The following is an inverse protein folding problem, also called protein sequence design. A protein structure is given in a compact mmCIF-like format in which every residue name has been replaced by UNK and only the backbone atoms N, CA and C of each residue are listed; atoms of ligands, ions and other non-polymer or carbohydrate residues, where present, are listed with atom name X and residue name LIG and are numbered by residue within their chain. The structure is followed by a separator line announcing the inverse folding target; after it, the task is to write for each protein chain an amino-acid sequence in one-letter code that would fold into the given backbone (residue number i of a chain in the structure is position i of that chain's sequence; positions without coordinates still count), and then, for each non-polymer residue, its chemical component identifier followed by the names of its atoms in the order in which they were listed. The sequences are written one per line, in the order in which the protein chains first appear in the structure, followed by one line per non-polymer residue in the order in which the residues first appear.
data_IF_979670799918
#
_entry.id   IF_979670799918
#
_cell.length_a   1.000
_cell.length_b   1.000
_cell.length_c   1.000
_cell.angle_alpha   90.00
_cell.angle_beta   90.00
_cell.angle_gamma   90.00
#
_symmetry.space_group_name_H-M   'P 1'
#
loop_
_entity.id
_entity.type
_entity.pdbx_description
1 polymer ?
#
# COMPACT_ATOMS: atom_id res chain seq x y z
N UNK A 1 -4.91 17.07 -3.72
CA UNK A 1 -6.50 17.91 -3.65
C UNK A 1 -6.64 18.80 -4.37
N UNK A 2 -6.12 19.38 -4.72
CA UNK A 2 -6.27 20.74 -5.39
C UNK A 2 -7.18 20.44 -6.84
N UNK A 3 -6.63 19.99 -7.59
CA UNK A 3 -7.22 19.93 -8.99
C UNK A 3 -8.44 19.03 -8.92
N UNK A 4 -9.14 18.10 -7.47
CA UNK A 4 -10.42 17.97 -7.69
C UNK A 4 -11.13 18.90 -7.11
N UNK A 5 -10.88 19.69 -6.53
CA UNK A 5 -11.45 21.05 -5.82
C UNK A 5 -11.87 21.97 -6.80
N UNK A 6 -10.84 22.26 -7.52
CA UNK A 6 -10.57 23.06 -9.06
C UNK A 6 -11.69 22.72 -10.21
N UNK A 7 -12.00 20.97 -10.12
CA UNK A 7 -12.60 20.96 -11.15
C UNK A 7 -14.39 20.53 -10.82
N UNK A 8 -14.41 20.45 -10.11
CA UNK A 8 -15.75 21.25 -8.97
C UNK A 8 -16.43 21.98 -9.34
N UNK A 9 -15.45 23.00 -9.40
CA UNK A 9 -16.18 25.11 -9.74
C UNK A 9 -16.04 24.51 -11.42
N UNK A 10 -15.71 23.48 -11.68
CA UNK A 10 -15.85 24.24 -12.97
C UNK A 10 -17.11 22.82 -14.02
N UNK A 11 -17.66 22.41 -12.76
CA UNK A 11 -19.03 21.82 -12.44
C UNK A 11 -18.56 19.96 -13.03
N UNK A 12 -17.68 19.90 -13.70
CA UNK A 12 -17.11 18.65 -13.46
C UNK A 12 -16.85 17.62 -12.16
N UNK A 13 -18.05 16.47 -12.30
CA UNK A 13 -17.56 15.73 -11.02
C UNK A 13 -17.14 14.66 -11.62
N UNK A 14 -15.81 14.35 -11.10
CA UNK A 14 -14.75 13.14 -11.24
C UNK A 14 -15.06 12.01 -10.23
N UNK A 15 -15.73 11.09 -11.29
CA UNK A 15 -16.36 10.11 -9.65
C UNK A 15 -14.66 9.14 -9.64
N UNK A 16 -14.32 8.74 -7.93
CA UNK A 16 -13.72 7.96 -7.97
C UNK A 16 -13.71 6.73 -9.01
N UNK A 17 -14.00 5.77 -9.81
CA UNK A 17 -14.15 5.01 -11.36
C UNK A 17 -13.44 5.94 -11.93
N UNK A 18 -14.00 6.83 -12.75
CA UNK A 18 -13.39 7.72 -13.87
C UNK A 18 -11.71 7.85 -13.70
N UNK A 19 -11.76 8.65 -12.38
CA UNK A 19 -10.18 9.39 -12.21
C UNK A 19 -9.60 7.79 -12.23
N UNK A 20 -9.90 6.49 -10.93
CA UNK A 20 -9.18 5.00 -11.69
C UNK A 20 -8.55 4.51 -12.64
N UNK A 21 -9.81 4.55 -13.22
CA UNK A 21 -9.66 4.31 -14.76
C UNK A 21 -8.76 5.16 -16.22
N UNK A 22 -8.40 6.35 -15.86
CA UNK A 22 -7.65 7.56 -16.39
C UNK A 22 -6.05 7.23 -15.58
N UNK A 23 -6.52 6.56 -14.52
CA UNK A 23 -4.61 6.78 -14.00
C UNK A 23 -4.44 5.03 -14.25
N UNK A 24 -5.52 4.04 -15.01
CA UNK A 24 -4.82 2.91 -15.07
C UNK A 24 -3.90 2.67 -16.14
N UNK A 25 -3.96 3.29 -17.24
CA UNK A 25 -3.46 3.33 -18.75
C UNK A 25 -1.68 4.00 -17.89
N UNK A 26 -1.43 4.96 -17.60
CA UNK A 26 -0.45 5.37 -17.30
C UNK A 26 0.07 4.76 -15.72
N UNK A 27 -0.51 4.23 -15.15
CA UNK A 27 -0.09 3.16 -13.82
C UNK A 27 0.12 2.02 -14.68
N UNK A 28 -0.35 1.16 -15.17
CA UNK A 28 0.44 -0.22 -15.57
C UNK A 28 1.74 0.13 -16.80
N UNK A 29 1.62 1.52 -18.01
CA UNK A 29 3.20 1.74 -18.43
C UNK A 29 3.92 1.65 -17.03
N UNK A 30 3.82 2.65 -16.17
CA UNK A 30 4.90 2.70 -15.11
C UNK A 30 5.58 1.35 -14.18
N UNK A 31 4.03 0.47 -14.54
CA UNK A 31 4.58 -0.79 -13.38
C UNK A 31 5.63 -1.89 -14.57
N UNK A 32 5.29 -1.52 -16.13
CA UNK A 32 6.12 -2.22 -16.99
C UNK A 32 7.68 -1.59 -17.41
N UNK A 33 7.35 -0.27 -17.48
CA UNK A 33 8.91 0.77 -17.65
C UNK A 33 9.85 0.80 -16.45
N UNK A 34 8.67 1.16 -15.29
CA UNK A 34 10.32 1.27 -13.98
C UNK A 34 10.78 -0.02 -13.81
N UNK A 35 10.66 -1.56 -13.78
CA UNK A 35 11.24 -2.76 -13.80
C UNK A 35 12.33 -2.64 -14.79
N UNK A 36 11.68 -2.13 -16.05
CA UNK A 36 12.45 -2.96 -17.60
C UNK A 36 13.95 -1.35 -17.24
N UNK A 37 13.56 -0.07 -16.67
CA UNK A 37 14.59 0.71 -16.63
C UNK A 37 15.85 0.53 -15.39
N UNK A 38 14.86 -0.34 -14.37
CA UNK A 38 15.72 -0.79 -13.18
C UNK A 38 16.32 -1.25 -13.41
N UNK A 39 16.28 -2.79 -14.42
CA UNK A 39 16.90 -3.90 -14.87
C UNK A 39 17.97 -3.43 -16.04
N UNK A 40 17.86 -2.19 -16.65
CA UNK A 40 19.02 -1.87 -17.49
C UNK A 40 20.03 -1.03 -16.76
N UNK A 41 19.84 0.07 -15.64
CA UNK A 41 20.68 0.55 -15.34
C UNK A 41 20.92 0.62 -14.40
N UNK A 42 20.68 -0.75 -12.71
CA UNK A 42 21.25 -1.45 -12.30
C UNK A 42 20.72 -2.74 -12.14
N UNK A 43 21.20 -3.20 -13.16
CA UNK A 43 21.80 -5.16 -13.39
C UNK A 43 21.89 -5.60 -12.31
N UNK A 44 20.67 -6.12 -11.42
CA UNK A 44 21.11 -6.81 -10.52
C UNK A 44 22.14 -8.03 -10.35
N UNK A 45 23.41 -7.71 -9.29
CA UNK A 45 24.70 -8.28 -9.06
C UNK A 45 24.00 -9.79 -8.67
N UNK A 46 22.90 -10.32 -8.62
CA UNK A 46 22.68 -11.85 -8.49
C UNK A 46 21.28 -12.28 -9.55
N UNK A 47 21.51 -12.51 -10.48
CA UNK A 47 20.34 -12.39 -11.75
C UNK A 47 19.77 -14.02 -11.44
N UNK A 48 20.38 -14.86 -11.15
CA UNK A 48 20.03 -15.90 -10.64
C UNK A 48 20.65 -16.24 -9.30
N UNK A 49 19.26 -17.05 -8.56
CA UNK A 49 20.15 -17.71 -6.99
C UNK A 49 20.09 -19.42 -7.48
N UNK A 50 20.50 -19.97 -8.26
CA UNK A 50 20.40 -21.44 -8.37
C UNK A 50 19.70 -21.86 -6.70
N UNK A 51 18.72 -22.58 -7.04
CA UNK A 51 18.40 -23.47 -5.66
C UNK A 51 17.49 -22.42 -4.51
N UNK A 52 17.06 -21.19 -4.89
CA UNK A 52 16.42 -20.37 -4.00
C UNK A 52 14.90 -20.89 -3.29
N UNK A 53 14.67 -21.88 -3.79
CA UNK A 53 13.37 -23.10 -3.59
C UNK A 53 14.10 -23.63 -2.69
N UNK A 54 15.16 -24.40 -3.07
CA UNK A 54 15.38 -25.26 -1.98
C UNK A 54 16.55 -24.97 -0.46
N UNK A 55 16.91 -24.27 -0.77
CA UNK A 55 17.27 -23.25 0.17
C UNK A 55 16.25 -22.57 1.16
N UNK A 56 15.58 -21.80 0.49
CA UNK A 56 14.16 -21.24 0.97
C UNK A 56 13.19 -22.23 2.35
N UNK A 57 13.28 -23.54 1.44
CA UNK A 57 12.97 -24.92 2.25
C UNK A 57 13.23 -25.21 3.46
N UNK A 58 15.24 -24.98 3.13
CA UNK A 58 16.23 -25.87 3.68
C UNK A 58 15.68 -24.77 4.80
N UNK A 59 15.94 -23.38 4.91
CA UNK A 59 15.80 -22.39 6.01
C UNK A 59 14.47 -22.22 6.67
N UNK A 60 13.48 -22.75 6.20
CA UNK A 60 11.96 -22.73 6.74
C UNK A 60 11.85 -24.07 7.40
N UNK A 61 12.62 -24.98 7.07
CA UNK A 61 12.42 -26.16 7.95
C UNK A 61 13.32 -26.04 9.11
N UNK A 62 14.94 -25.70 9.25
CA UNK A 62 15.85 -24.88 10.08
C UNK A 62 15.07 -23.86 11.14
N UNK A 63 14.02 -23.48 10.80
CA UNK A 63 13.16 -22.14 11.54
C UNK A 63 12.17 -22.73 12.37
N UNK A 64 11.73 -24.38 12.01
CA UNK A 64 11.05 -25.37 12.87
C UNK A 64 9.48 -24.33 13.13
N UNK A 65 9.17 -24.67 13.88
CA UNK A 65 7.37 -24.12 14.23
C UNK A 65 7.44 -22.83 15.49
N UNK A 66 6.46 -21.98 14.41
CA UNK A 66 6.15 -20.95 14.73
C UNK A 66 5.82 -20.60 15.82
N UNK A 67 6.91 -19.60 17.12
CA UNK A 67 6.46 -19.41 18.13
C UNK A 67 5.59 -18.94 18.52
N UNK A 68 4.81 -18.88 19.80
CA UNK A 68 3.71 -17.96 20.17
C UNK A 68 3.67 -16.76 19.98
N UNK A 69 4.87 -16.08 20.17
CA UNK A 69 5.39 -14.76 20.02
C UNK A 69 5.13 -14.05 18.37
N UNK A 70 5.67 -15.00 17.71
CA UNK A 70 5.74 -14.95 15.87
C UNK A 70 3.96 -14.90 15.48
N UNK A 71 3.36 -15.86 16.30
CA UNK A 71 1.77 -15.69 15.86
C UNK A 71 0.88 -14.60 16.34
N UNK A 72 1.30 -13.86 17.41
CA UNK A 72 0.49 -12.90 18.41
C UNK A 72 1.47 -11.40 17.20
N UNK A 73 2.43 -11.56 16.98
CA UNK A 73 3.04 -10.40 15.70
C UNK A 73 2.37 -10.41 14.46
N UNK A 74 2.38 -12.13 13.93
CA UNK A 74 1.81 -11.86 12.97
C UNK A 74 -0.33 -11.62 12.98
N UNK A 75 -1.00 -11.85 14.07
CA UNK A 75 -2.46 -11.26 14.12
C UNK A 75 -2.32 -10.07 14.22
N UNK A 76 -1.30 -9.21 14.93
CA UNK A 76 -1.36 -7.92 15.46
C UNK A 76 -0.89 -7.02 13.86
N UNK A 77 -0.08 -7.37 12.97
CA UNK A 77 0.03 -7.03 11.78
C UNK A 77 -1.34 -6.92 10.70
N UNK A 78 -1.98 -8.68 10.82
CA UNK A 78 -3.41 -8.31 10.18
C UNK A 78 -4.66 -7.54 10.75
N UNK A 79 -4.20 -7.40 12.24
CA UNK A 79 -5.45 -6.21 12.73
C UNK A 79 -5.61 -4.99 12.18
N UNK A 80 -3.97 -4.59 12.10
CA UNK A 80 -3.35 -3.56 11.43
C UNK A 80 -3.98 -2.66 10.34
N UNK A 81 -3.47 -3.91 9.68
CA UNK A 81 -4.29 -3.95 7.90
C UNK A 81 -6.02 -3.61 8.21
N UNK A 82 -6.16 -4.60 9.07
CA UNK A 82 -7.69 -4.32 8.67
C UNK A 82 -7.90 -3.07 9.14
N UNK A 83 -7.81 -2.63 10.43
CA UNK A 83 -8.07 -1.74 11.36
C UNK A 83 -7.59 -0.29 10.44
N UNK A 84 -6.66 -0.49 9.45
CA UNK A 84 -6.59 0.63 8.62
C UNK A 84 -7.30 0.39 7.36
N UNK A 85 -7.67 -0.10 6.95
CA UNK A 85 -9.01 -0.23 5.70
C UNK A 85 -10.01 0.06 6.14
N UNK A 86 -10.74 -0.54 7.23
CA UNK A 86 -11.78 0.22 7.69
C UNK A 86 -11.97 1.14 8.86
N UNK A 87 -10.77 1.67 9.03
CA UNK A 87 -10.61 3.55 9.48
C UNK A 87 -11.07 4.61 8.71
N UNK A 88 -10.59 4.28 7.50
CA UNK A 88 -11.79 5.09 6.66
C UNK A 88 -12.90 5.76 6.88
N UNK A 89 -13.70 4.55 7.11
CA UNK A 89 -15.66 4.87 7.47
C UNK A 89 -15.55 4.70 8.79
N UNK A 90 -14.63 4.83 10.06
CA UNK A 90 -15.08 4.83 11.33
C UNK A 90 -15.18 6.36 11.68
N UNK A 91 -16.12 6.65 12.86
CA UNK A 91 -16.26 7.78 13.75
C UNK A 91 -14.81 8.50 13.82
N UNK A 92 -13.72 8.42 13.77
CA UNK A 92 -12.90 9.03 13.88
C UNK A 92 -12.38 10.67 13.55
N UNK A 93 -13.17 10.67 12.62
CA UNK A 93 -13.16 11.62 11.24
C UNK A 93 -14.14 12.64 12.42
N UNK A 94 -15.52 12.05 12.90
CA UNK A 94 -15.99 13.49 13.74
C UNK A 94 -15.50 13.77 15.14
N UNK A 95 -14.62 13.39 15.27
CA UNK A 95 -13.87 13.94 16.85
C UNK A 95 -12.91 15.16 16.70
N UNK A 96 -12.17 14.89 15.14
CA UNK A 96 -11.44 15.75 14.67
C UNK A 96 -12.17 17.19 14.58
N UNK A 97 -13.22 17.10 13.84
CA UNK A 97 -14.27 18.18 13.61
C UNK A 97 -14.57 18.91 14.72
N UNK A 98 -15.00 18.23 16.09
CA UNK A 98 -15.67 18.93 17.24
C UNK A 98 -14.32 19.83 18.02
N UNK A 99 -13.40 19.12 17.85
CA UNK A 99 -12.20 19.58 18.85
C UNK A 99 -11.21 20.09 18.13
N UNK A 100 -11.14 20.60 16.89
CA UNK A 100 -9.76 21.41 16.15
C UNK A 100 -10.45 22.66 16.37
N UNK A 101 -11.73 23.25 16.27
CA UNK A 101 -11.92 24.66 16.42
C UNK A 101 -11.30 25.03 18.05
N UNK A 102 -11.55 24.04 18.97
CA UNK A 102 -11.11 24.82 20.49
C UNK A 102 -9.32 24.28 20.55
N UNK A 103 -8.52 24.13 19.61
CA UNK A 103 -7.23 24.15 19.90
C UNK A 103 -6.58 25.65 19.14
N UNK A 104 -7.32 25.94 18.17
CA UNK A 104 -6.78 27.30 17.96
C UNK A 104 -7.82 28.52 17.82
N UNK A 105 -8.15 28.49 19.04
CA UNK A 105 -9.27 29.98 19.60
C UNK A 105 -8.04 30.07 21.03
#
# INVERSE_FOLDING_TARGET
MVAIGLAKMQGITVTWMQWFMAACVPGILSLLIIPWVLYKVYPPEVKETPDAHRWATTRLSALGKMTASEKIMSVTFVLAIVLWLVGTKSALTRLKSVLLPWLFY
#
